data_IF_348343680888
#
_entry.id   IF_348343680888
#
_cell.length_a   1.000
_cell.length_b   1.000
_cell.length_c   1.000
_cell.angle_alpha   90.00
_cell.angle_beta   90.00
_cell.angle_gamma   90.00
#
_symmetry.space_group_name_H-M   'P 1'
#
loop_
_entity.id
_entity.type
_entity.pdbx_description
1 polymer ?
#
# COMPACT_ATOMS: atom_id res chain seq x y z
N UNK A 1 -18.12 -9.27 13.42
CA UNK A 1 -18.68 -7.91 13.60
C UNK A 1 -18.48 -7.00 12.22
N UNK A 2 -19.45 -6.29 12.23
CA UNK A 2 -19.15 -6.00 10.63
C UNK A 2 -19.72 -4.00 11.01
N UNK A 3 -18.32 -3.68 9.82
CA UNK A 3 -18.61 -2.22 10.09
C UNK A 3 -19.25 -1.72 8.82
N UNK A 4 -20.39 -1.46 8.84
CA UNK A 4 -20.97 -0.68 7.43
C UNK A 4 -20.41 0.84 7.13
N UNK A 5 -20.10 1.00 5.89
CA UNK A 5 -20.18 2.14 5.23
C UNK A 5 -20.76 2.83 4.40
N UNK A 6 -21.18 3.95 4.59
CA UNK A 6 -21.88 4.85 3.78
C UNK A 6 -21.44 5.82 3.69
N UNK A 7 -21.28 6.06 1.96
CA UNK A 7 -20.74 7.63 1.49
C UNK A 7 -22.06 8.12 0.94
N UNK A 8 -22.28 9.69 1.32
CA UNK A 8 -22.90 10.75 1.05
C UNK A 8 -22.35 11.98 0.90
N UNK A 9 -23.00 12.27 -0.35
CA UNK A 9 -22.18 13.67 -1.22
C UNK A 9 -23.37 14.33 -1.43
N UNK A 10 -23.41 15.86 -2.12
CA UNK A 10 -23.87 16.77 -3.10
C UNK A 10 -23.86 15.87 -4.16
N UNK A 11 -25.24 16.07 -4.83
CA UNK A 11 -25.08 15.55 -6.37
C UNK A 11 -24.68 13.97 -6.28
N UNK A 12 -24.00 13.71 -7.55
CA UNK A 12 -23.98 11.86 -7.75
C UNK A 12 -22.70 11.86 -7.58
N UNK A 13 -22.06 12.51 -6.51
CA UNK A 13 -20.21 12.14 -6.62
C UNK A 13 -20.45 10.64 -5.45
N UNK A 14 -21.06 10.51 -4.65
CA UNK A 14 -20.95 9.39 -3.61
C UNK A 14 -21.27 7.86 -4.77
N UNK A 15 -21.97 7.95 -5.74
CA UNK A 15 -21.87 7.20 -6.55
C UNK A 15 -20.86 6.59 -7.09
N UNK A 16 -20.14 7.77 -7.25
CA UNK A 16 -19.28 7.58 -8.36
C UNK A 16 -17.98 7.40 -7.92
N UNK A 17 -17.70 8.29 -6.35
CA UNK A 17 -16.53 7.46 -5.66
C UNK A 17 -16.15 6.76 -4.96
N UNK A 18 -17.99 5.47 -4.78
CA UNK A 18 -17.53 4.09 -4.69
C UNK A 18 -17.19 3.45 -5.62
N UNK A 19 -17.79 3.37 -7.34
CA UNK A 19 -17.65 3.13 -8.30
C UNK A 19 -16.07 3.01 -8.92
N UNK A 20 -15.38 4.28 -8.27
CA UNK A 20 -13.46 4.16 -8.54
C UNK A 20 -13.29 3.94 -7.53
N UNK A 21 -13.78 3.53 -6.31
CA UNK A 21 -12.82 2.45 -5.11
C UNK A 21 -13.02 1.05 -5.80
N UNK A 22 -14.11 0.71 -6.18
CA UNK A 22 -14.34 -0.52 -7.08
C UNK A 22 -13.34 -0.99 -7.97
N UNK A 23 -13.15 0.15 -8.82
CA UNK A 23 -12.19 0.03 -9.94
C UNK A 23 -10.83 -0.47 -9.36
N UNK A 24 -10.36 -0.03 -8.27
CA UNK A 24 -9.11 -0.24 -7.70
C UNK A 24 -9.36 -1.64 -7.01
N UNK A 25 -10.02 -2.09 -6.40
CA UNK A 25 -10.57 -3.31 -5.34
C UNK A 25 -10.82 -3.97 -5.48
N UNK A 26 -11.92 -4.07 -7.08
CA UNK A 26 -13.09 -5.24 -7.02
C UNK A 26 -14.30 -4.36 -6.76
N UNK A 27 -15.36 -4.91 -6.12
CA UNK A 27 -16.68 -4.84 -5.90
C UNK A 27 -16.47 -4.70 -4.26
N UNK A 28 -17.39 -4.01 -3.87
CA UNK A 28 -17.60 -3.62 -2.31
C UNK A 28 -18.58 -4.12 -1.45
N UNK A 29 -18.48 -5.29 -0.95
CA UNK A 29 -20.08 -5.33 0.46
C UNK A 29 -19.99 -4.16 1.38
N UNK A 30 -21.56 -4.62 2.29
CA UNK A 30 -21.89 -3.62 2.73
C UNK A 30 -21.04 -2.42 2.98
N UNK A 31 -21.76 -1.50 1.87
CA UNK A 31 -21.20 -0.41 1.69
C UNK A 31 -22.74 -0.01 1.10
N UNK A 32 -22.77 1.59 1.32
CA UNK A 32 -24.08 2.17 0.60
C UNK A 32 -23.75 3.73 -0.33
N UNK A 33 -23.92 3.98 -1.13
CA UNK A 33 -24.21 5.75 -1.16
C UNK A 33 -25.17 6.34 -1.11
N UNK A 34 -25.44 7.40 -1.29
CA UNK A 34 -26.73 8.55 -1.20
C UNK A 34 -26.10 9.82 -1.95
N UNK A 35 -26.78 10.02 -2.25
CA UNK A 35 -26.64 11.07 -3.26
C UNK A 35 -27.47 12.41 -3.01
N UNK A 36 -27.31 13.33 -2.68
CA UNK A 36 -28.31 14.66 -2.30
C UNK A 36 -28.38 15.54 -3.38
N UNK A 37 -29.32 15.22 -4.17
CA UNK A 37 -30.21 15.97 -5.52
C UNK A 37 -30.63 16.75 -5.01
N UNK A 38 -31.14 17.78 -6.48
CA UNK A 38 -31.71 19.14 -6.28
C UNK A 38 -32.98 19.16 -5.59
N UNK A 39 -33.35 19.85 -5.25
CA UNK A 39 -35.29 19.60 -4.44
C UNK A 39 -35.37 19.16 -3.00
N UNK A 40 -34.26 18.19 -2.94
CA UNK A 40 -33.96 17.08 -1.79
C UNK A 40 -33.53 18.64 0.00
N UNK A 41 -33.97 18.03 0.77
CA UNK A 41 -33.70 18.34 2.05
C UNK A 41 -33.08 17.64 3.17
N UNK A 42 -32.50 18.05 4.56
CA UNK A 42 -31.62 16.96 5.46
C UNK A 42 -33.13 15.85 6.06
N UNK A 43 -34.49 16.12 5.95
CA UNK A 43 -35.11 15.22 6.40
C UNK A 43 -35.20 14.16 5.64
N UNK A 44 -35.50 14.27 4.21
CA UNK A 44 -35.58 13.59 2.91
C UNK A 44 -34.06 12.38 3.22
N UNK A 45 -32.92 13.62 3.72
CA UNK A 45 -31.46 12.65 3.61
C UNK A 45 -31.48 11.33 5.00
N UNK A 46 -32.22 11.68 5.50
CA UNK A 46 -32.35 11.04 7.40
C UNK A 46 -33.31 9.77 6.60
N UNK A 47 -34.35 9.38 5.91
CA UNK A 47 -35.01 9.07 5.48
C UNK A 47 -34.29 8.17 4.87
N UNK A 48 -33.76 8.59 3.66
CA UNK A 48 -32.43 7.92 2.79
C UNK A 48 -31.45 6.96 3.36
N UNK A 49 -31.14 7.61 4.58
CA UNK A 49 -29.49 7.03 5.23
C UNK A 49 -30.37 5.58 6.03
N UNK A 50 -31.71 5.98 6.72
CA UNK A 50 -31.94 4.92 7.75
C UNK A 50 -32.48 4.02 6.62
N UNK A 51 -32.95 3.64 5.64
CA UNK A 51 -33.41 2.63 4.90
C UNK A 51 -32.42 1.95 4.24
N UNK A 52 -31.01 2.84 4.03
CA UNK A 52 -29.74 2.16 3.61
C UNK A 52 -29.09 1.18 4.76
N UNK A 53 -28.76 2.03 5.91
CA UNK A 53 -29.13 1.27 7.26
C UNK A 53 -29.56 -0.28 7.26
N UNK A 54 -30.72 0.09 7.00
CA UNK A 54 -31.62 -1.16 6.94
C UNK A 54 -31.50 -2.65 6.67
N UNK A 55 -30.45 -1.82 5.72
CA UNK A 55 -30.18 -3.37 4.46
C UNK A 55 -28.69 -3.20 4.61
N UNK A 56 -28.21 -2.89 5.70
CA UNK A 56 -26.54 -3.24 6.24
C UNK A 56 -26.32 -4.11 7.08
N UNK A 57 -24.93 -4.98 7.28
CA UNK A 57 -24.62 -5.40 8.51
C UNK A 57 -24.10 -4.23 9.21
N UNK A 58 -24.69 -3.83 10.29
CA UNK A 58 -24.43 -2.69 11.42
C UNK A 58 -23.83 -3.35 12.49
N UNK A 59 -23.79 -4.62 12.83
CA UNK A 59 -22.58 -5.01 13.44
C UNK A 59 -21.90 -4.57 14.85
N UNK A 60 -21.05 -4.52 14.08
CA UNK A 60 -19.59 -3.32 14.26
C UNK A 60 -20.03 -1.71 14.33
N UNK A 61 -20.56 -1.70 13.98
CA UNK A 61 -20.70 0.32 13.65
C UNK A 61 -21.52 0.75 12.10
N UNK A 62 -21.24 2.03 12.04
CA UNK A 62 -22.03 2.68 10.84
C UNK A 62 -21.28 3.64 10.67
N UNK A 63 -19.56 3.82 9.93
CA UNK A 63 -18.98 5.16 9.49
C UNK A 63 -19.45 5.76 8.72
N UNK A 64 -20.07 7.06 8.29
CA UNK A 64 -20.52 7.53 7.51
C UNK A 64 -19.36 9.01 7.24
N UNK A 65 -18.72 8.96 5.34
CA UNK A 65 -17.88 8.95 4.79
C UNK A 65 -18.84 10.34 3.93
N UNK A 66 -18.65 11.38 4.09
CA UNK A 66 -19.20 12.77 3.88
C UNK A 66 -18.43 13.73 2.96
N UNK A 67 -18.89 14.61 1.84
CA UNK A 67 -17.94 15.32 1.52
C UNK A 67 -17.37 16.22 2.31
N UNK A 68 -18.73 17.22 3.04
CA UNK A 68 -18.37 18.70 3.69
C UNK A 68 -19.06 18.72 4.70
N UNK A 69 -18.16 19.17 5.68
CA UNK A 69 -18.47 19.68 7.15
C UNK A 69 -19.64 20.86 7.01
N UNK A 70 -20.89 20.47 8.13
CA UNK A 70 -21.50 21.48 7.78
C UNK A 70 -22.64 21.21 6.44
N UNK A 71 -22.71 20.34 5.67
CA UNK A 71 -23.46 20.24 4.79
C UNK A 71 -24.68 19.25 4.96
N UNK A 72 -25.89 19.34 4.03
CA UNK A 72 -26.89 18.35 4.06
C UNK A 72 -26.30 17.23 4.40
N UNK A 73 -25.51 16.06 3.65
CA UNK A 73 -25.18 14.86 3.87
C UNK A 73 -24.78 14.47 5.12
N UNK A 74 -23.75 15.82 5.64
CA UNK A 74 -23.04 16.01 6.97
C UNK A 74 -24.03 15.62 8.29
N UNK A 75 -24.90 16.97 8.50
CA UNK A 75 -25.80 17.11 9.15
C UNK A 75 -26.95 15.96 9.37
N UNK A 76 -27.39 15.57 8.31
CA UNK A 76 -28.49 14.50 8.63
C UNK A 76 -27.28 13.07 8.96
N UNK A 77 -26.66 12.33 8.69
CA UNK A 77 -26.01 11.42 9.01
C UNK A 77 -25.41 11.97 10.46
N UNK A 78 -25.17 13.33 10.74
CA UNK A 78 -24.77 13.73 12.42
C UNK A 78 -25.33 13.27 13.46
N UNK A 79 -27.55 13.95 12.81
CA UNK A 79 -28.37 13.65 13.83
C UNK A 79 -28.43 11.92 13.74
N UNK A 80 -28.05 11.05 12.94
CA UNK A 80 -28.37 9.55 13.19
C UNK A 80 -27.09 9.09 13.96
N UNK A 81 -26.17 9.64 13.94
CA UNK A 81 -24.87 8.95 14.90
C UNK A 81 -24.92 9.91 16.53
N UNK A 82 -25.28 11.21 16.28
CA UNK A 82 -24.78 11.43 17.24
C UNK A 82 -25.34 10.86 19.13
N UNK A 83 -26.64 9.81 19.31
CA UNK A 83 -27.08 8.72 20.54
C UNK A 83 -26.42 7.69 20.50
N UNK A 84 -25.07 7.13 19.01
CA UNK A 84 -25.18 5.66 19.21
C UNK A 84 -23.45 5.37 19.18
N UNK A 85 -23.17 4.96 20.09
CA UNK A 85 -21.32 4.52 20.04
C UNK A 85 -20.37 4.16 19.02
N UNK A 86 -21.54 3.44 18.29
CA UNK A 86 -20.15 2.87 17.23
C UNK A 86 -20.55 3.87 15.90
N UNK A 87 -21.34 5.02 15.82
CA UNK A 87 -21.42 5.41 14.67
C UNK A 87 -21.13 6.82 14.46
N UNK A 88 -19.68 7.04 13.63
CA UNK A 88 -19.67 8.11 13.01
C UNK A 88 -19.09 8.61 11.86
N UNK A 89 -19.15 10.10 11.79
CA UNK A 89 -19.04 10.96 10.91
C UNK A 89 -17.67 11.73 10.45
N UNK A 90 -17.02 11.60 9.51
CA UNK A 90 -15.85 11.75 8.69
C UNK A 90 -16.00 12.74 7.41
N UNK A 91 -15.68 13.67 7.49
CA UNK A 91 -15.78 14.52 5.79
C UNK A 91 -14.55 14.86 5.40
N UNK A 92 -14.75 15.02 3.73
CA UNK A 92 -13.66 15.40 2.87
C UNK A 92 -13.57 13.58 2.23
N UNK A 93 -14.17 12.91 2.06
CA UNK A 93 -14.09 12.04 1.73
C UNK A 93 -13.42 11.93 0.41
N UNK A 94 -12.37 10.99 -0.15
CA UNK A 94 -11.40 10.90 -1.19
C UNK A 94 -11.19 9.56 -1.54
N UNK A 95 -10.70 9.35 -2.44
CA UNK A 95 -9.67 7.86 -2.74
C UNK A 95 -9.52 7.40 -2.23
N UNK A 96 -8.14 8.27 -1.80
CA UNK A 96 -7.21 7.20 -1.04
C UNK A 96 -8.19 7.18 0.49
N UNK A 97 -8.96 7.98 1.03
CA UNK A 97 -9.30 7.63 2.52
C UNK A 97 -10.54 6.18 1.73
N UNK A 98 -11.33 6.32 0.87
CA UNK A 98 -12.24 5.01 0.27
C UNK A 98 -11.36 3.90 0.14
N UNK A 99 -10.12 3.60 -0.61
CA UNK A 99 -9.31 2.77 -0.90
C UNK A 99 -8.85 2.12 0.59
N UNK A 100 -8.33 2.99 1.67
CA UNK A 100 -7.64 2.37 2.83
C UNK A 100 -8.48 1.95 3.74
N UNK A 101 -9.68 2.62 3.81
CA UNK A 101 -10.90 2.22 4.57
C UNK A 101 -11.29 0.36 4.00
N UNK A 102 -11.44 0.95 2.90
CA UNK A 102 -12.29 -0.54 2.47
C UNK A 102 -11.13 -1.80 3.02
N UNK A 103 -9.59 -1.61 2.23
CA UNK A 103 -9.06 -2.35 2.70
C UNK A 103 -8.67 -2.70 4.26
N UNK A 104 -8.83 -1.85 5.06
CA UNK A 104 -8.32 -2.34 6.41
C UNK A 104 -9.93 -2.40 7.08
N UNK A 105 -11.14 -2.44 6.63
CA UNK A 105 -12.11 -3.25 7.18
C UNK A 105 -11.63 -4.67 7.34
N UNK A 106 -11.34 -5.32 5.76
CA UNK A 106 -10.95 -6.76 5.18
C UNK A 106 -10.52 -7.71 6.73
N UNK A 107 -9.53 -6.71 7.43
CA UNK A 107 -9.37 -7.14 8.57
C UNK A 107 -9.89 -7.32 9.90
N UNK A 108 -10.83 -6.74 9.91
CA UNK A 108 -12.18 -6.91 11.25
C UNK A 108 -11.41 -5.80 11.97
N UNK A 109 -11.03 -4.84 11.89
CA UNK A 109 -9.97 -3.80 12.75
C UNK A 109 -11.33 -3.48 13.74
N UNK A 110 -11.05 -2.35 15.49
CA UNK A 110 -11.91 -2.12 15.94
C UNK A 110 -12.67 -0.66 15.20
N UNK A 111 -13.62 -0.29 15.90
CA UNK A 111 -14.47 0.62 15.08
C UNK A 111 -13.70 2.03 15.13
N UNK A 112 -13.20 2.48 16.60
CA UNK A 112 -12.50 3.87 16.44
C UNK A 112 -10.81 4.01 15.71
N UNK A 113 -10.73 2.56 15.37
CA UNK A 113 -9.45 2.46 14.74
C UNK A 113 -9.64 2.65 13.01
N UNK A 114 -10.67 1.95 12.58
CA UNK A 114 -10.95 2.59 11.33
C UNK A 114 -11.63 4.00 11.23
N UNK A 115 -11.98 4.33 12.03
CA UNK A 115 -12.14 6.19 12.12
C UNK A 115 -10.66 6.56 11.73
N UNK A 116 -9.71 6.38 13.02
CA UNK A 116 -8.63 6.79 12.67
C UNK A 116 -7.78 7.33 11.57
N UNK A 117 -7.90 5.86 10.79
CA UNK A 117 -7.28 5.33 9.27
C UNK A 117 -8.11 6.33 8.71
N UNK A 118 -9.40 6.33 8.55
CA UNK A 118 -10.06 7.40 7.44
C UNK A 118 -9.46 8.36 8.05
N UNK A 119 -9.73 9.25 8.93
CA UNK A 119 -8.84 10.44 8.98
C UNK A 119 -7.58 10.73 8.65
N UNK A 120 -7.12 9.94 9.26
CA UNK A 120 -5.09 10.12 8.57
C UNK A 120 -5.11 9.72 6.97
N UNK A 121 -5.21 8.65 6.51
CA UNK A 121 -5.44 8.39 5.24
C UNK A 121 -6.29 9.29 4.00
N UNK A 122 -7.26 10.44 4.59
CA UNK A 122 -8.20 11.28 3.76
C UNK A 122 -6.80 12.57 3.91
N UNK A 123 -6.71 12.67 4.79
CA UNK A 123 -5.71 14.09 5.22
C UNK A 123 -4.38 13.76 4.22
N UNK A 124 -3.55 12.63 4.55
CA UNK A 124 -2.57 12.17 3.52
C UNK A 124 -2.75 12.17 2.27
N UNK A 125 -3.90 11.39 1.96
CA UNK A 125 -4.41 11.69 0.40
C UNK A 125 -4.47 13.38 -0.07
N UNK A 126 -4.03 13.93 0.34
CA UNK A 126 -4.30 15.24 -0.58
C UNK A 126 -2.89 15.92 -0.35
N UNK A 127 -2.13 16.03 -1.40
CA UNK A 127 -0.86 15.84 -1.76
C UNK A 127 -0.61 16.90 -3.08
N UNK A 128 0.05 18.07 -2.98
CA UNK A 128 0.55 19.01 -3.86
C UNK A 128 2.09 18.66 -4.18
N UNK A 129 2.43 18.50 -5.81
CA UNK A 129 3.19 18.04 -5.84
C UNK A 129 4.44 19.19 -5.93
N UNK A 130 4.43 20.20 -6.34
CA UNK A 130 5.17 21.67 -5.90
C UNK A 130 5.68 22.12 -4.45
N UNK A 131 4.39 21.40 -3.40
CA UNK A 131 4.80 21.69 -2.00
C UNK A 131 5.54 21.21 -1.34
N UNK A 132 6.63 21.16 -0.52
CA UNK A 132 7.24 20.27 0.15
C UNK A 132 6.01 19.93 1.11
N UNK A 133 6.63 18.64 1.25
CA UNK A 133 5.71 18.04 2.41
C UNK A 133 6.20 18.33 3.42
N UNK A 134 5.50 18.43 4.67
CA UNK A 134 5.90 18.64 5.94
C UNK A 134 6.74 17.38 6.58
N UNK A 135 7.86 17.18 6.35
CA UNK A 135 8.50 15.40 7.18
C UNK A 135 7.91 15.87 8.58
N UNK A 136 7.53 14.87 9.14
CA UNK A 136 8.23 14.37 10.72
C UNK A 136 9.85 14.78 10.82
N UNK A 137 9.96 15.54 12.04
CA UNK A 137 11.50 15.69 12.31
C UNK A 137 11.91 14.53 12.02
N UNK A 138 13.04 14.37 11.15
CA UNK A 138 14.00 13.13 11.43
C UNK A 138 14.60 13.49 12.19
N UNK A 139 15.38 12.86 13.16
CA UNK A 139 16.80 12.77 13.93
C UNK A 139 18.08 12.87 13.15
N UNK A 140 18.76 13.25 13.17
CA UNK A 140 19.47 13.85 11.89
C UNK A 140 20.49 12.69 11.86
N UNK A 141 20.86 12.45 10.67
CA UNK A 141 22.05 11.05 10.33
C UNK A 141 23.04 12.10 10.21
N UNK A 142 24.54 11.40 10.71
CA UNK A 142 25.57 12.13 10.66
C UNK A 142 26.04 11.77 9.04
N UNK A 143 26.25 13.16 8.31
CA UNK A 143 26.42 12.91 6.48
C UNK A 143 27.75 12.44 6.70
N UNK A 144 28.42 11.28 5.97
CA UNK A 144 29.73 10.76 5.95
C UNK A 144 30.40 10.68 4.29
N UNK A 145 31.75 10.91 4.73
CA UNK A 145 32.50 10.91 3.53
C UNK A 145 32.78 9.59 2.66
N UNK A 146 33.16 9.13 1.89
CA UNK A 146 33.21 8.22 1.16
C UNK A 146 34.69 7.46 1.12
N UNK A 147 34.32 6.40 1.50
CA UNK A 147 35.60 5.20 2.19
C UNK A 147 35.89 4.75 0.49
N UNK A 148 37.44 4.41 0.84
CA UNK A 148 38.22 3.15 0.56
C UNK A 148 37.89 2.12 0.30
N UNK A 149 38.03 1.30 -0.54
CA UNK A 149 38.03 -0.18 -1.18
C UNK A 149 38.50 -0.97 0.28
N UNK A 150 37.41 -2.02 1.08
CA UNK A 150 37.98 -2.52 2.23
C UNK A 150 37.77 -4.45 1.88
N UNK A 151 38.70 -5.31 2.32
CA UNK A 151 38.70 -6.50 2.72
C UNK A 151 37.10 -7.29 2.35
N UNK A 152 37.13 -8.48 1.81
CA UNK A 152 35.98 -9.13 2.28
C UNK A 152 35.30 -9.39 3.39
N UNK A 153 33.69 -9.38 3.45
CA UNK A 153 32.92 -9.08 4.63
C UNK A 153 32.80 -10.65 5.34
N UNK A 154 32.50 -10.58 6.37
CA UNK A 154 32.02 -11.85 6.87
C UNK A 154 30.45 -11.86 7.23
N UNK A 155 30.05 -12.76 7.15
CA UNK A 155 28.49 -13.32 6.85
C UNK A 155 27.76 -11.88 7.46
N UNK A 156 27.89 -11.50 9.21
CA UNK A 156 27.77 -10.80 10.22
C UNK A 156 27.83 -9.20 10.03
N UNK A 157 28.57 -8.99 8.77
CA UNK A 157 29.20 -6.97 8.33
C UNK A 157 28.43 -7.25 7.25
N UNK A 158 26.72 -7.57 6.80
CA UNK A 158 26.04 -6.88 5.95
C UNK A 158 25.12 -6.69 6.34
N UNK A 159 24.24 -6.37 6.02
CA UNK A 159 22.67 -5.54 6.01
C UNK A 159 21.74 -6.81 6.28
N UNK A 160 20.64 -6.44 7.26
CA UNK A 160 19.67 -7.44 7.88
C UNK A 160 18.34 -7.42 6.04
N UNK A 161 18.37 -7.92 5.16
CA UNK A 161 17.11 -8.21 4.63
C UNK A 161 15.78 -8.46 5.48
N UNK A 162 14.94 -7.85 5.69
CA UNK A 162 13.66 -7.94 6.46
C UNK A 162 12.82 -8.50 5.64
N UNK A 163 12.90 -7.88 4.23
CA UNK A 163 11.29 -8.40 3.26
C UNK A 163 12.79 -8.09 1.83
N UNK A 164 12.86 -8.87 0.77
CA UNK A 164 12.27 -8.49 -0.66
C UNK A 164 11.29 -9.07 -1.26
N UNK A 165 10.73 -7.62 -1.88
CA UNK A 165 9.75 -7.99 -2.69
C UNK A 165 9.17 -6.96 -3.69
N UNK A 166 8.76 -8.00 -4.91
CA UNK A 166 8.07 -7.36 -6.07
C UNK A 166 6.74 -6.90 -6.19
N UNK A 167 6.80 -5.10 -5.86
CA UNK A 167 5.80 -5.01 -6.83
C UNK A 167 5.99 -3.33 -7.58
N UNK A 168 5.46 -3.32 -9.07
CA UNK A 168 5.62 -2.46 -9.98
C UNK A 168 5.35 -1.06 -9.83
N UNK A 169 4.66 -1.22 -8.57
CA UNK A 169 4.47 0.57 -8.01
C UNK A 169 4.83 0.83 -6.92
N UNK A 170 5.78 0.43 -6.31
CA UNK A 170 6.81 0.47 -5.67
C UNK A 170 6.13 1.25 -4.21
N UNK A 171 6.89 1.94 -3.98
CA UNK A 171 5.84 2.71 -2.31
C UNK A 171 4.86 3.48 -2.67
N UNK A 172 3.96 2.62 -2.21
CA UNK A 172 2.44 3.08 -2.71
C UNK A 172 1.25 2.45 -1.73
N UNK A 173 0.20 3.46 -1.43
CA UNK A 173 -0.80 3.33 -0.36
C UNK A 173 0.11 2.84 1.02
N UNK A 174 -0.76 2.03 1.95
CA UNK A 174 -0.69 1.49 3.42
C UNK A 174 0.31 0.21 3.15
N UNK A 175 -0.27 -0.16 1.85
CA UNK A 175 0.56 -1.47 2.13
C UNK A 175 2.22 -1.77 1.99
N UNK A 176 2.61 -0.12 2.05
CA UNK A 176 4.47 0.04 2.62
C UNK A 176 4.53 0.17 3.92
N UNK A 177 3.35 1.02 4.17
CA UNK A 177 3.53 1.09 5.84
C UNK A 177 3.15 -0.21 6.70
N UNK A 178 2.04 -0.76 6.09
CA UNK A 178 2.53 -2.28 6.69
C UNK A 178 3.04 -3.06 6.57
N UNK A 179 3.73 -3.60 5.87
CA UNK A 179 4.94 -4.45 5.44
C UNK A 179 6.24 -3.63 6.55
N UNK A 180 6.64 -2.21 6.27
CA UNK A 180 7.83 -1.63 6.84
C UNK A 180 7.46 -1.80 8.87
N UNK A 181 6.30 -1.93 9.11
CA UNK A 181 5.31 -1.97 10.66
C UNK A 181 6.02 -3.41 11.30
N UNK A 182 5.17 -4.53 10.28
CA UNK A 182 5.53 -5.76 10.36
C UNK A 182 6.53 -6.49 10.40
N UNK A 183 7.56 -5.95 9.25
CA UNK A 183 8.74 -6.44 9.07
C UNK A 183 10.08 -5.77 10.03
N UNK A 184 9.55 -4.78 10.70
CA UNK A 184 10.25 -4.21 11.64
C UNK A 184 12.14 -3.24 10.73
N UNK A 185 11.66 -3.06 9.37
CA UNK A 185 12.57 -2.31 8.83
C UNK A 185 12.62 -0.87 8.78
N UNK A 186 13.94 0.04 8.93
CA UNK A 186 14.15 1.28 8.80
C UNK A 186 14.58 2.00 7.64
N UNK A 187 14.65 1.16 6.91
CA UNK A 187 15.13 1.61 5.46
C UNK A 187 14.61 0.84 4.21
N UNK A 188 13.89 1.71 3.00
CA UNK A 188 13.23 0.62 2.16
C UNK A 188 14.82 1.47 1.33
N UNK A 189 15.09 0.03 0.03
CA UNK A 189 15.69 0.44 -1.02
C UNK A 189 15.05 -0.50 -1.79
N UNK A 190 14.69 1.17 -2.78
CA UNK A 190 13.97 0.73 -4.36
C UNK A 190 15.57 0.40 -5.21
N UNK A 191 15.56 -0.68 -5.74
CA UNK A 191 16.53 -1.21 -6.93
C UNK A 191 16.10 -1.54 -8.20
N UNK A 192 16.26 -0.87 -9.16
CA UNK A 192 15.91 -0.73 -10.53
C UNK A 192 16.89 0.37 -11.20
N UNK A 193 17.64 -0.30 -12.24
CA UNK A 193 18.08 0.80 -13.23
C UNK A 193 17.47 1.91 -13.74
N UNK A 194 16.17 1.29 -14.51
CA UNK A 194 15.25 2.19 -14.91
C UNK A 194 14.82 3.52 -13.93
N UNK A 195 14.49 2.99 -12.75
CA UNK A 195 13.64 4.36 -11.57
C UNK A 195 14.83 4.94 -11.40
N UNK A 196 16.25 4.59 -10.89
CA UNK A 196 17.51 5.18 -10.54
C UNK A 196 17.80 6.38 -11.58
N UNK A 197 17.51 6.24 -12.75
CA UNK A 197 17.78 6.59 -13.79
C UNK A 197 16.51 7.80 -14.18
N UNK A 198 15.20 8.03 -13.74
CA UNK A 198 14.38 8.47 -13.57
C UNK A 198 14.04 9.78 -12.12
N UNK A 199 14.58 10.98 -12.78
CA UNK A 199 15.26 11.82 -11.35
C UNK A 199 13.31 12.10 -10.80
N UNK A 200 12.72 12.39 -11.50
CA UNK A 200 11.12 12.59 -11.09
C UNK A 200 10.53 11.55 -10.20
N UNK A 201 10.51 10.24 -10.93
CA UNK A 201 10.35 9.21 -10.32
C UNK A 201 11.23 8.60 -8.90
N UNK A 202 12.48 8.93 -9.07
CA UNK A 202 13.43 8.89 -7.71
C UNK A 202 12.80 9.81 -6.92
N UNK A 203 12.48 10.69 -7.29
CA UNK A 203 12.11 11.88 -5.95
C UNK A 203 10.84 11.62 -5.09
N UNK A 204 9.81 11.79 -6.21
CA UNK A 204 8.63 10.96 -5.95
C UNK A 204 8.35 9.77 -5.01
N UNK A 205 9.41 8.83 -5.16
CA UNK A 205 9.25 7.49 -4.29
C UNK A 205 9.63 8.25 -3.19
N UNK A 206 10.74 8.88 -2.91
CA UNK A 206 11.36 9.25 -1.69
C UNK A 206 10.09 9.82 -0.69
N UNK A 207 9.50 11.10 -0.96
CA UNK A 207 8.62 11.52 -0.61
C UNK A 207 7.45 10.87 -0.24
N UNK A 208 6.94 9.70 -0.47
CA UNK A 208 6.24 8.87 -0.35
C UNK A 208 6.65 7.37 0.39
N UNK A 209 7.36 7.75 1.67
CA UNK A 209 8.32 6.98 2.34
C UNK A 209 7.44 7.10 3.45
N UNK A 210 7.15 5.90 4.21
CA UNK A 210 6.50 5.53 5.13
C UNK A 210 6.94 6.61 6.66
N UNK A 211 6.49 6.83 7.44
CA UNK A 211 6.75 7.74 8.76
C UNK A 211 7.62 7.01 9.43
N UNK A 212 9.17 8.06 9.63
CA UNK A 212 10.18 7.29 10.56
C UNK A 212 11.00 5.97 9.63
N UNK A 213 10.67 5.95 7.92
CA UNK A 213 11.40 5.47 7.56
C UNK A 213 11.98 6.02 6.01
N UNK A 214 13.41 5.10 6.03
CA UNK A 214 14.28 6.32 4.88
C UNK A 214 13.83 5.35 3.47
N UNK A 215 13.92 5.72 2.51
CA UNK A 215 13.89 5.75 1.23
C UNK A 215 15.00 5.99 0.60
N UNK A 216 15.44 4.85 -0.52
CA UNK A 216 16.54 5.20 -1.37
C UNK A 216 16.04 4.33 -2.66
N UNK A 217 16.56 5.14 -3.79
CA UNK A 217 16.03 4.58 -4.97
C UNK A 217 18.01 4.32 -5.24
N UNK A 218 18.08 3.64 -6.29
CA UNK A 218 19.41 2.89 -6.77
C UNK A 218 19.55 2.00 -7.74
N UNK A 219 20.42 1.67 -8.39
CA UNK A 219 21.01 0.97 -9.11
C UNK A 219 21.66 -0.39 -9.04
N UNK A 220 20.87 -1.72 -9.86
CA UNK A 220 21.84 -2.51 -9.06
C UNK A 220 22.98 -3.07 -9.02
N UNK A 221 23.96 -2.33 -9.51
CA UNK A 221 25.52 -2.54 -9.25
C UNK A 221 25.83 -1.43 -8.00
N UNK A 222 25.03 -0.18 -7.38
CA UNK A 222 24.67 0.38 -6.04
C UNK A 222 24.51 -0.36 -4.66
N UNK A 223 23.32 -1.46 -5.33
CA UNK A 223 22.49 -2.08 -4.14
C UNK A 223 23.86 -3.03 -3.99
N UNK A 224 24.83 -3.98 -4.82
CA UNK A 224 25.69 -5.04 -4.41
C UNK A 224 26.61 -4.30 -3.72
N UNK A 225 27.00 -2.55 -4.15
CA UNK A 225 28.16 -2.29 -3.25
C UNK A 225 27.17 -1.45 -1.99
N UNK A 226 26.56 -1.24 -1.66
CA UNK A 226 26.01 -0.64 -0.10
C UNK A 226 25.79 -2.21 0.58
N UNK A 227 25.26 -3.38 0.01
CA UNK A 227 25.25 -4.52 0.01
C UNK A 227 26.79 -4.99 1.19
N UNK A 228 27.33 -4.71 0.22
CA UNK A 228 28.99 -5.04 0.69
C UNK A 228 29.89 -3.88 1.31
N UNK A 229 28.99 -3.22 2.05
CA UNK A 229 29.74 -2.00 2.86
C UNK A 229 28.95 -2.12 4.40
N UNK A 230 30.17 -2.63 5.34
CA UNK A 230 30.07 -2.72 6.96
C UNK A 230 29.41 -1.71 7.20
N UNK A 231 29.33 -0.24 6.73
CA UNK A 231 28.50 0.88 7.61
C UNK A 231 26.98 0.93 7.65
N UNK A 232 26.54 -0.50 6.75
CA UNK A 232 25.06 -0.79 6.84
C UNK A 232 24.82 -2.16 7.69
N UNK A 233 25.25 -2.65 8.78
CA UNK A 233 25.77 -4.36 9.21
C UNK A 233 24.36 -3.90 9.92
N UNK A 234 24.06 -3.00 10.57
CA UNK A 234 23.05 -2.92 11.61
C UNK A 234 21.51 -2.24 10.77
N UNK A 235 21.35 -2.19 9.45
CA UNK A 235 20.44 -1.42 9.15
C UNK A 235 19.47 -2.99 8.60
N UNK A 236 18.69 -2.84 9.07
CA UNK A 236 17.31 -3.46 8.79
C UNK A 236 16.84 -2.99 7.57
N UNK A 237 16.53 -3.79 6.14
CA UNK A 237 16.08 -3.10 4.76
C UNK A 237 14.57 -3.76 4.53
N UNK A 238 14.39 -3.35 3.80
CA UNK A 238 13.42 -3.53 2.82
C UNK A 238 13.65 -3.24 1.26
N UNK A 239 13.83 -4.52 0.48
CA UNK A 239 14.65 -4.20 -0.92
C UNK A 239 13.20 -4.19 -1.62
N UNK A 240 12.95 -3.07 -2.47
CA UNK A 240 12.01 -2.97 -3.24
C UNK A 240 11.99 -3.22 -4.58
N UNK A 241 11.05 -4.13 -5.52
CA UNK A 241 12.05 -4.45 -7.11
C UNK A 241 10.62 -4.22 -7.87
N UNK A 242 11.00 -3.78 -9.32
CA UNK A 242 9.88 -4.14 -10.05
C UNK A 242 9.36 -5.23 -10.69
N UNK A 243 10.88 -5.92 -10.56
CA UNK A 243 10.51 -7.40 -11.73
C UNK A 243 11.85 -8.17 -10.79
N UNK A 244 11.61 -9.80 -11.22
CA UNK A 244 12.27 -10.83 -10.80
C UNK A 244 13.76 -11.22 -11.46
N UNK A 245 14.15 -10.00 -12.43
CA UNK A 245 15.03 -10.21 -13.54
C UNK A 245 16.24 -9.38 -12.21
N UNK A 246 15.77 -7.96 -11.90
CA UNK A 246 16.62 -7.46 -10.73
C UNK A 246 17.03 -7.93 -9.75
N UNK A 247 16.42 -8.87 -9.12
CA UNK A 247 16.77 -9.43 -7.94
C UNK A 247 17.28 -10.75 -8.35
N UNK A 248 17.06 -11.89 -9.17
CA UNK A 248 17.96 -12.09 -9.95
C UNK A 248 19.47 -11.92 -9.95
N UNK A 249 19.88 -10.35 -10.19
CA UNK A 249 21.41 -10.37 -10.58
C UNK A 249 21.75 -9.74 -9.56
N UNK A 250 20.56 -9.47 -8.45
CA UNK A 250 21.29 -9.23 -7.17
C UNK A 250 21.94 -10.36 -6.37
N UNK A 251 21.17 -11.78 -6.44
CA UNK A 251 21.76 -12.76 -5.76
C UNK A 251 23.05 -13.00 -6.64
N UNK A 252 22.98 -12.86 -7.98
CA UNK A 252 23.57 -12.87 -9.19
C UNK A 252 24.92 -12.58 -8.75
N UNK A 253 25.09 -11.30 -7.95
CA UNK A 253 26.05 -10.42 -7.18
C UNK A 253 26.85 -10.72 -6.10
N UNK A 254 25.97 -12.21 -5.58
CA UNK A 254 26.35 -12.49 -4.02
C UNK A 254 25.49 -11.97 -3.08
N UNK A 255 24.59 -10.95 -3.11
CA UNK A 255 23.44 -10.83 -2.28
C UNK A 255 22.16 -11.92 -1.33
N UNK A 256 22.80 -12.19 -0.36
CA UNK A 256 22.15 -13.12 0.19
C UNK A 256 20.22 -12.85 0.65
N UNK A 257 19.93 -13.68 -0.31
CA UNK A 257 18.20 -13.38 -0.16
C UNK A 257 17.75 -14.80 0.02
N UNK A 258 16.92 -14.99 1.43
CA UNK A 258 16.57 -16.08 1.67
C UNK A 258 14.89 -16.48 1.13
N UNK A 259 14.35 -15.18 1.15
CA UNK A 259 12.72 -14.96 0.32
C UNK A 259 12.26 -14.29 -0.37
N UNK A 260 11.61 -14.31 -1.43
CA UNK A 260 11.05 -13.11 -2.24
C UNK A 260 9.39 -13.09 -1.93
N UNK A 261 8.72 -12.00 -1.63
CA UNK A 261 7.14 -11.78 -1.83
C UNK A 261 6.95 -11.09 -3.19
N UNK A 262 5.70 -11.50 -3.87
CA UNK A 262 5.88 -11.24 -5.21
C UNK A 262 4.14 -10.79 -4.79
N UNK A 263 4.10 -9.20 -4.25
CA UNK A 263 3.33 -8.55 -4.07
C UNK A 263 2.12 -7.90 -5.69
N UNK A 264 2.72 -7.63 -6.62
CA UNK A 264 1.82 -6.97 -7.53
C UNK A 264 2.95 -7.11 -9.04
N UNK A 265 2.73 -7.59 -9.88
CA UNK A 265 3.39 -7.46 -11.45
C UNK A 265 2.43 -7.29 -12.19
N UNK A 266 1.53 -6.01 -12.92
CA UNK A 266 1.25 -5.57 -13.82
C UNK A 266 0.80 -6.30 -15.05
N UNK A 267 -0.49 -6.46 -15.32
CA UNK A 267 -1.09 -7.06 -16.69
C UNK A 267 -0.07 -6.33 -17.68
N UNK A 268 0.52 -6.56 -18.48
CA UNK A 268 1.16 -5.63 -19.96
C UNK A 268 0.64 -6.26 -21.16
N UNK A 269 0.30 -6.21 -22.20
CA UNK A 269 0.08 -6.81 -23.71
C UNK A 269 1.63 -8.03 -23.71
N UNK A 270 1.74 -9.01 -23.85
CA UNK A 270 2.62 -9.70 -23.90
C UNK A 270 2.88 -10.81 -22.69
N UNK A 271 2.01 -10.68 -21.48
CA UNK A 271 2.49 -11.45 -20.61
C UNK A 271 0.91 -12.15 -20.35
N UNK A 272 1.09 -12.97 -19.46
CA UNK A 272 -0.10 -13.84 -19.12
C UNK A 272 -0.09 -13.68 -17.51
N UNK A 273 -1.41 -13.88 -17.14
CA UNK A 273 -2.27 -13.49 -16.12
C UNK A 273 -2.10 -14.62 -15.12
N UNK A 274 -1.62 -14.80 -13.94
CA UNK A 274 -0.83 -16.10 -13.35
C UNK A 274 -2.17 -15.67 -11.99
N UNK A 275 -2.37 -14.63 -11.56
CA UNK A 275 -3.49 -14.65 -10.45
C UNK A 275 -3.90 -13.28 -10.65
N UNK A 276 -5.05 -12.83 -10.07
CA UNK A 276 -5.13 -11.18 -9.86
C UNK A 276 -4.67 -9.96 -9.70
N UNK A 277 -3.01 -9.90 -8.81
CA UNK A 277 -2.33 -9.65 -8.94
C UNK A 277 -0.82 -9.37 -9.62
N UNK A 278 -0.79 -10.78 -10.30
CA UNK A 278 0.83 -11.02 -10.68
C UNK A 278 0.42 -11.59 -12.15
N UNK A 279 1.03 -11.14 -12.79
CA UNK A 279 1.08 -11.22 -14.44
C UNK A 279 2.85 -11.36 -15.16
N UNK A 280 2.87 -12.44 -15.78
CA UNK A 280 4.04 -12.78 -16.16
C UNK A 280 4.52 -13.11 -17.78
N UNK A 281 5.66 -12.96 -17.97
CA UNK A 281 6.02 -12.85 -19.81
C UNK A 281 6.88 -14.29 -19.39
N UNK A 282 8.10 -14.55 -20.44
CA UNK A 282 8.61 -15.71 -20.25
C UNK A 282 10.29 -15.24 -19.62
N UNK A 283 10.68 -13.83 -19.11
CA UNK A 283 11.54 -14.07 -19.03
C UNK A 283 11.43 -13.56 -17.43
N UNK A 284 10.17 -13.27 -17.22
CA UNK A 284 9.81 -13.49 -15.61
C UNK A 284 10.23 -14.57 -14.94
N UNK A 285 9.49 -15.74 -15.37
CA UNK A 285 9.27 -17.38 -15.28
C UNK A 285 10.94 -17.79 -15.39
N UNK A 286 11.73 -17.15 -16.57
CA UNK A 286 13.26 -17.75 -16.51
C UNK A 286 13.76 -16.96 -15.21
N UNK A 287 13.71 -15.91 -14.56
CA UNK A 287 14.21 -15.43 -13.56
C UNK A 287 13.53 -16.23 -11.93
N UNK A 288 12.24 -16.12 -12.19
CA UNK A 288 11.70 -17.23 -11.12
C UNK A 288 12.20 -18.43 -10.79
N UNK A 289 12.13 -18.99 -12.19
CA UNK A 289 12.89 -20.66 -12.03
C UNK A 289 14.38 -20.24 -11.59
N UNK A 290 15.34 -19.46 -11.95
CA UNK A 290 16.35 -19.25 -11.01
C UNK A 290 16.69 -19.46 -9.96
N UNK A 291 16.07 -18.44 -9.42
CA UNK A 291 15.67 -18.11 -8.01
C UNK A 291 15.72 -19.16 -7.24
N UNK A 292 14.40 -20.26 -8.12
CA UNK A 292 13.80 -21.14 -6.88
C UNK A 292 15.09 -22.29 -7.10
N UNK A 293 15.47 -22.57 -7.85
CA UNK A 293 17.04 -23.15 -8.25
C UNK A 293 17.92 -23.32 -7.37
N UNK A 294 18.42 -22.05 -7.07
CA UNK A 294 18.70 -21.71 -5.75
C UNK A 294 18.47 -21.48 -4.55
N UNK A 295 17.18 -22.28 -4.40
CA UNK A 295 16.39 -22.40 -2.84
C UNK A 295 15.26 -20.98 -2.17
N UNK A 296 15.63 -20.12 -3.19
CA UNK A 296 15.24 -19.40 -2.32
C UNK A 296 13.25 -19.33 -2.21
N UNK A 297 12.89 -19.07 -1.50
CA UNK A 297 11.06 -18.90 -1.30
C UNK A 297 10.38 -17.97 -2.21
N UNK A 298 9.56 -18.54 -2.79
CA UNK A 298 8.87 -17.57 -3.86
C UNK A 298 7.55 -17.55 -3.48
N UNK A 299 7.24 -16.93 -2.64
CA UNK A 299 5.79 -16.27 -2.12
C UNK A 299 4.90 -15.34 -2.84
N UNK A 300 3.53 -15.58 -3.07
CA UNK A 300 2.69 -14.59 -3.58
C UNK A 300 2.03 -14.63 -2.36
N UNK A 301 1.52 -13.14 -2.32
CA UNK A 301 0.63 -12.28 -1.38
C UNK A 301 0.62 -10.98 -1.27
N UNK A 302 -0.42 -10.20 -1.80
CA UNK A 302 -0.42 -8.38 -1.62
C UNK A 302 -0.08 -8.24 -0.15
N UNK A 303 -0.92 -8.00 0.68
CA UNK A 303 -0.96 -7.98 1.92
C UNK A 303 -0.31 -9.02 2.86
N UNK A 304 0.12 -8.97 4.11
CA UNK A 304 0.17 -9.89 4.98
C UNK A 304 -0.56 -10.76 5.64
N UNK A 305 -1.56 -9.94 5.69
CA UNK A 305 -2.62 -11.11 6.09
C UNK A 305 -3.29 -12.02 4.80
N UNK A 306 -3.28 -12.33 4.17
CA UNK A 306 -3.18 -12.68 2.87
C UNK A 306 -2.77 -14.18 2.91
N UNK A 307 -3.75 -14.97 2.76
CA UNK A 307 -2.85 -16.64 2.24
C UNK A 307 -1.93 -16.87 1.35
N UNK A 308 -0.47 -17.32 1.71
CA UNK A 308 0.44 -17.47 1.35
C UNK A 308 0.65 -18.58 0.13
N UNK A 309 0.39 -18.16 -1.31
CA UNK A 309 0.61 -19.24 -2.67
C UNK A 309 2.24 -19.31 -3.08
N UNK A 310 2.30 -20.22 -3.01
CA UNK A 310 3.86 -20.82 -3.80
C UNK A 310 3.97 -20.26 -5.33
N UNK A 311 5.05 -19.62 -5.78
CA UNK A 311 5.12 -18.71 -7.08
C UNK A 311 4.94 -20.03 -8.16
N UNK A 312 6.07 -20.81 -7.59
CA UNK A 312 6.40 -22.16 -8.80
C UNK A 312 4.76 -22.86 -9.01
N UNK A 313 3.84 -23.13 -7.99
CA UNK A 313 2.50 -23.95 -8.12
C UNK A 313 2.00 -22.82 -9.03
N UNK A 314 1.96 -21.78 -9.47
CA UNK A 314 1.26 -20.67 -10.21
C UNK A 314 1.69 -20.98 -11.80
N UNK A 315 2.79 -20.80 -12.09
CA UNK A 315 3.71 -21.14 -13.17
C UNK A 315 3.67 -22.36 -13.47
N UNK A 316 3.55 -23.18 -13.10
CA UNK A 316 3.28 -25.15 -13.58
C UNK A 316 1.64 -24.97 -13.65
N UNK A 317 0.97 -24.56 -13.54
CA UNK A 317 -0.35 -24.28 -13.89
C UNK A 317 -0.61 -23.90 -15.75
N UNK A 318 0.31 -22.88 -16.06
CA UNK A 318 0.27 -22.12 -17.35
C UNK A 318 0.68 -23.22 -18.18
N UNK A 319 1.76 -24.64 -17.77
CA UNK A 319 2.03 -25.48 -18.57
C UNK A 319 1.16 -26.53 -18.67
#
# INVERSE_FOLDING_TARGET
MAIAIIIGTHGAAAEQLLKTAEMLLGEQDNVAFIDFVPGENAETLIVKYNEKISGLDTSGGVLFLVDTWGGSPFNAASRIAVDKENYEVVTGVNIPMLVETFMARDDNPAFDELVALALETGREGVKALKKPQEEPAKPAAPVAKAAAPQAPLGPNDHMKIGLARIDDRLIHGQVATRWTKETNVSRIIVVSDEVAADHVRKTLLTQVAPPGVTAHVVDVAKAIRVWNNPKYANDRVMLLFTNPTDVWRLVEGGVDIQSVNIGGMAFRQGKTQVNNAVSVDEKDIEAFKKLNDRGIELEVRKVSSDSRLKMMDLINKLN
#
